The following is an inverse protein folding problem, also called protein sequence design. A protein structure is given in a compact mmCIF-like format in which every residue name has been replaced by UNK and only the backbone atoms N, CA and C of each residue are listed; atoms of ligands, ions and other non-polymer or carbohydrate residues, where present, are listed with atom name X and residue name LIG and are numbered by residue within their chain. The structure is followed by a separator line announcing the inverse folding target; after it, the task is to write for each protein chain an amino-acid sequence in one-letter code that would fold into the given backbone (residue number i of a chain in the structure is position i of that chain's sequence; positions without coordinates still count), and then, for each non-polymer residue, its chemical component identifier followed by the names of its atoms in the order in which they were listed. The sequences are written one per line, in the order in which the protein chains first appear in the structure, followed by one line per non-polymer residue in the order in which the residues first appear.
data_IF_068207368108
#
_entry.id   IF_068207368108
#
_cell.length_a   1.000
_cell.length_b   1.000
_cell.length_c   1.000
_cell.angle_alpha   90.00
_cell.angle_beta   90.00
_cell.angle_gamma   90.00
#
_symmetry.space_group_name_H-M   'P 1'
#
loop_
_entity.id
_entity.type
_entity.pdbx_description
1 polymer ?
#
# COMPACT_ATOMS: atom_id res chain seq x y z
N UNK A 1 -15.62 -9.99 11.39
CA UNK A 1 -14.25 -9.12 11.65
C UNK A 1 -14.15 -8.04 11.11
N UNK A 2 -15.68 -7.27 10.64
CA UNK A 2 -15.90 -5.99 10.15
C UNK A 2 -15.42 -4.88 11.91
N UNK A 3 -15.73 -5.13 12.84
CA UNK A 3 -15.23 -4.70 14.00
C UNK A 3 -14.06 -4.38 14.34
N UNK A 4 -13.60 -5.35 14.69
CA UNK A 4 -11.76 -5.66 14.67
C UNK A 4 -10.85 -4.96 13.24
N UNK A 5 -11.72 -4.57 12.14
CA UNK A 5 -11.41 -3.32 11.10
C UNK A 5 -11.03 -2.48 11.34
N UNK A 6 -12.22 -1.67 11.93
CA UNK A 6 -12.31 -0.47 12.81
C UNK A 6 -11.73 -0.54 13.64
N UNK A 7 -11.59 -1.35 14.62
CA UNK A 7 -10.87 -1.28 16.16
C UNK A 7 -9.36 -0.83 15.22
N UNK A 8 -8.89 -1.46 14.37
CA UNK A 8 -7.23 -1.53 13.95
C UNK A 8 -7.32 -0.18 12.62
N UNK A 9 -8.20 0.28 12.54
CA UNK A 9 -8.28 1.42 12.46
C UNK A 9 -7.88 2.92 13.01
N UNK A 10 -9.05 2.49 14.14
CA UNK A 10 -8.87 3.74 15.31
C UNK A 10 -7.41 3.47 16.09
N UNK A 11 -7.04 2.43 16.21
CA UNK A 11 -5.56 1.95 16.78
C UNK A 11 -4.26 2.51 15.49
N UNK A 12 -4.98 2.86 14.70
CA UNK A 12 -3.63 3.43 12.98
C UNK A 12 -3.88 4.85 13.53
N UNK A 13 -5.14 5.32 13.16
CA UNK A 13 -5.25 6.84 13.29
C UNK A 13 -4.83 7.73 15.12
N UNK A 14 -4.86 6.68 16.27
CA UNK A 14 -4.59 7.19 17.47
C UNK A 14 -3.15 7.23 17.68
N UNK A 15 -2.47 5.73 17.86
CA UNK A 15 -1.26 5.06 18.13
C UNK A 15 -0.33 5.21 17.36
N UNK A 16 -0.77 5.15 15.91
CA UNK A 16 0.45 4.68 14.69
C UNK A 16 1.01 3.51 14.80
N UNK A 17 2.03 3.48 14.43
CA UNK A 17 3.08 2.42 13.88
C UNK A 17 3.35 1.70 15.42
N UNK A 18 3.53 0.26 15.34
CA UNK A 18 3.82 -0.51 16.60
C UNK A 18 5.38 -0.65 16.40
N UNK A 19 5.97 -0.11 18.16
CA UNK A 19 7.64 -0.53 17.83
C UNK A 19 7.78 -1.99 16.54
N UNK A 20 9.40 -1.11 16.64
CA UNK A 20 10.13 -1.63 15.15
C UNK A 20 10.24 -3.68 15.60
N UNK A 21 10.45 -3.76 17.07
CA UNK A 21 10.89 -5.29 17.59
C UNK A 21 9.56 -6.18 17.32
N UNK A 22 8.54 -5.65 17.59
CA UNK A 22 7.63 -6.60 17.50
C UNK A 22 6.47 -6.66 16.64
N UNK A 23 6.54 -5.34 15.88
CA UNK A 23 6.20 -5.48 13.91
C UNK A 23 6.55 -6.39 12.81
N UNK A 24 5.46 -7.44 12.93
CA UNK A 24 5.51 -8.54 11.54
C UNK A 24 6.37 -8.30 10.25
N UNK A 25 6.08 -7.25 9.68
CA UNK A 25 6.78 -7.07 8.74
C UNK A 25 8.15 -7.11 8.53
N UNK A 26 8.54 -6.15 10.06
CA UNK A 26 10.12 -6.06 10.23
C UNK A 26 10.64 -7.38 10.43
N UNK A 27 10.04 -8.75 10.65
CA UNK A 27 10.26 -9.68 11.02
C UNK A 27 10.64 -10.49 9.52
N UNK A 28 9.51 -10.42 8.84
CA UNK A 28 10.05 -10.64 7.74
C UNK A 28 10.89 -10.28 6.97
N UNK A 29 11.38 -9.10 7.02
CA UNK A 29 12.17 -7.98 5.99
C UNK A 29 13.64 -8.65 7.05
N UNK A 30 13.73 -8.64 7.82
CA UNK A 30 14.88 -9.02 8.67
C UNK A 30 15.19 -10.68 8.10
N UNK A 31 14.41 -11.38 8.44
CA UNK A 31 14.83 -12.92 7.40
C UNK A 31 15.07 -12.63 6.19
N UNK A 32 14.45 -12.37 5.50
CA UNK A 32 14.78 -12.24 4.18
C UNK A 32 16.00 -11.72 3.88
N UNK A 33 15.96 -10.62 4.39
CA UNK A 33 17.55 -9.83 4.57
C UNK A 33 18.84 -11.10 4.52
N UNK A 34 18.78 -11.89 5.85
CA UNK A 34 19.65 -12.63 5.72
C UNK A 34 19.72 -13.54 4.59
N UNK A 35 18.56 -13.97 4.61
CA UNK A 35 18.66 -15.58 3.44
C UNK A 35 18.86 -14.66 2.12
N UNK A 36 18.65 -14.06 1.70
CA UNK A 36 18.88 -13.73 0.35
C UNK A 36 20.59 -13.93 -0.01
N UNK A 37 20.94 -14.55 -1.08
CA UNK A 37 21.91 -14.78 -1.58
C UNK A 37 21.70 -14.73 -3.01
N UNK A 38 23.03 -13.76 -3.57
CA UNK A 38 22.77 -13.38 -5.14
C UNK A 38 23.09 -14.55 -6.40
N UNK A 39 22.77 -14.51 -7.21
CA UNK A 39 23.08 -15.76 -8.32
C UNK A 39 22.95 -16.95 -8.32
N UNK A 40 21.79 -17.22 -7.21
CA UNK A 40 21.46 -18.54 -6.94
C UNK A 40 20.11 -18.93 -7.72
N UNK A 41 19.56 -18.27 -8.45
CA UNK A 41 17.97 -18.67 -9.09
C UNK A 41 16.66 -18.53 -9.01
N UNK A 42 16.02 -18.46 -9.26
CA UNK A 42 14.62 -18.43 -9.53
C UNK A 42 14.04 -19.54 -8.17
N UNK A 43 14.34 -20.51 -8.01
CA UNK A 43 13.56 -21.64 -7.08
C UNK A 43 14.32 -21.34 -5.46
N UNK A 44 15.48 -20.43 -5.70
CA UNK A 44 15.70 -20.20 -4.15
C UNK A 44 15.12 -18.91 -3.79
N UNK A 45 14.88 -17.97 -4.79
CA UNK A 45 13.88 -16.93 -4.58
C UNK A 45 12.58 -17.34 -3.88
N UNK A 46 12.01 -18.51 -4.87
CA UNK A 46 10.63 -18.98 -3.91
C UNK A 46 10.85 -19.65 -2.73
N UNK A 47 12.11 -20.51 -2.47
CA UNK A 47 12.66 -20.66 -0.65
C UNK A 47 12.51 -19.84 -0.30
N UNK A 48 13.25 -18.47 -0.37
CA UNK A 48 13.66 -17.34 0.17
C UNK A 48 12.06 -16.90 0.42
N UNK A 49 11.02 -16.47 -0.43
CA UNK A 49 9.81 -16.30 -0.10
C UNK A 49 9.25 -17.23 1.29
N UNK A 50 8.96 -18.13 0.77
CA UNK A 50 8.33 -19.14 1.55
C UNK A 50 9.25 -19.29 3.03
N UNK A 51 10.19 -19.25 3.19
CA UNK A 51 11.12 -19.20 4.47
C UNK A 51 10.50 -17.94 5.31
N UNK A 52 10.64 -16.85 4.77
CA UNK A 52 10.43 -15.37 5.03
C UNK A 52 8.82 -15.51 5.74
N UNK A 53 8.47 -15.87 4.62
CA UNK A 53 6.25 -15.41 4.85
C UNK A 53 5.69 -16.63 5.41
N UNK A 54 5.92 -17.78 4.96
CA UNK A 54 4.90 -18.72 6.03
C UNK A 54 4.90 -19.31 7.49
N UNK A 55 6.46 -19.16 8.07
CA UNK A 55 6.42 -18.83 9.13
C UNK A 55 5.80 -17.77 9.91
N UNK A 56 5.64 -16.94 9.50
CA UNK A 56 5.26 -15.55 10.29
C UNK A 56 4.03 -15.46 10.63
N UNK A 57 3.57 -15.63 9.06
CA UNK A 57 1.87 -15.64 9.23
C UNK A 57 1.70 -16.92 9.84
N UNK A 58 1.94 -18.14 9.98
CA UNK A 58 1.60 -19.29 10.79
C UNK A 58 1.54 -19.01 12.15
N UNK A 59 2.53 -18.31 12.49
CA UNK A 59 2.98 -17.78 13.75
C UNK A 59 1.63 -16.91 13.99
N UNK A 60 1.07 -15.72 13.62
CA UNK A 60 0.11 -14.79 13.41
C UNK A 60 -1.24 -15.57 13.45
N UNK A 61 -1.64 -16.96 12.84
CA UNK A 61 -2.66 -17.33 12.86
C UNK A 61 -3.21 -18.17 14.42
N UNK A 62 -1.86 -18.18 15.41
CA UNK A 62 -2.68 -18.49 16.58
C UNK A 62 -3.50 -17.80 17.37
N UNK A 63 -3.43 -16.30 17.46
CA UNK A 63 -4.65 -15.65 17.81
C UNK A 63 -6.41 -16.08 17.22
N UNK A 64 -6.10 -16.98 16.82
CA UNK A 64 -7.80 -17.29 16.04
C UNK A 64 -7.91 -18.43 16.93
N UNK A 65 -7.41 -18.98 17.64
CA UNK A 65 -7.41 -20.00 18.33
C UNK A 65 -7.54 -19.83 19.68
N UNK A 66 -7.52 -18.74 20.68
CA UNK A 66 -7.20 -18.03 21.57
C UNK A 66 -9.14 -18.22 21.94
N UNK A 67 -8.96 -19.07 23.19
CA UNK A 67 -10.75 -19.55 23.59
C UNK A 67 -11.57 -17.81 24.43
N UNK A 68 -10.30 -17.14 24.54
CA UNK A 68 -10.91 -15.78 25.34
C UNK A 68 -11.42 -14.46 24.34
N UNK A 69 -12.56 -14.03 24.11
CA UNK A 69 -12.94 -13.04 22.91
C UNK A 69 -12.27 -12.22 23.40
N UNK A 70 -11.51 -11.57 24.49
CA UNK A 70 -11.41 -10.21 24.59
C UNK A 70 -9.73 -10.37 24.24
N UNK A 71 -9.14 -11.53 24.72
CA UNK A 71 -7.31 -11.27 23.78
C UNK A 71 -7.40 -11.92 22.60
N UNK A 72 -8.34 -12.68 22.04
CA UNK A 72 -8.37 -13.02 20.56
C UNK A 72 -8.66 -11.24 20.26
N UNK A 73 -9.38 -10.34 20.37
CA UNK A 73 -9.74 -9.71 19.83
C UNK A 73 -8.72 -8.11 19.68
N UNK A 74 -7.93 -8.14 20.82
CA UNK A 74 -6.98 -7.34 21.23
C UNK A 74 -5.72 -7.89 20.18
N UNK A 75 -5.28 -9.42 20.16
CA UNK A 75 -4.12 -9.59 18.95
C UNK A 75 -4.62 -9.79 17.99
N UNK A 76 -5.85 -9.68 17.51
CA UNK A 76 -6.28 -9.32 16.01
C UNK A 76 -6.06 -8.10 15.66
N UNK A 77 -7.01 -7.21 16.36
CA UNK A 77 -7.10 -5.61 15.92
C UNK A 77 -5.13 -5.49 15.80
N UNK A 78 -4.24 -5.55 17.26
CA UNK A 78 -3.02 -5.54 17.12
C UNK A 78 -2.13 -5.74 15.61
N UNK A 79 -2.63 -7.04 15.49
CA UNK A 79 -1.60 -7.75 14.44
C UNK A 79 -2.16 -7.28 12.62
N UNK A 80 -3.51 -6.90 12.59
CA UNK A 80 -4.46 -6.34 11.79
C UNK A 80 -3.76 -4.90 11.34
N UNK A 81 -3.87 -4.23 12.64
CA UNK A 81 -3.60 -2.80 12.14
C UNK A 81 -1.93 -3.16 11.53
N UNK A 82 -0.82 -4.10 11.30
CA UNK A 82 0.31 -3.87 11.06
C UNK A 82 0.29 -4.07 9.56
N UNK A 83 -0.92 -4.84 8.87
CA UNK A 83 -0.78 -4.79 7.59
C UNK A 83 -1.23 -3.48 6.89
N UNK A 84 -1.35 -2.47 7.12
CA UNK A 84 -1.98 -1.14 6.42
C UNK A 84 -1.34 -0.09 7.71
N UNK A 85 -0.99 1.24 6.94
CA UNK A 85 -0.46 2.45 7.27
C UNK A 85 -1.00 4.10 7.01
N UNK A 86 -2.38 4.52 7.08
CA UNK A 86 -3.11 5.05 7.01
C UNK A 86 -2.31 6.86 7.75
N UNK A 87 -2.27 6.83 8.88
CA UNK A 87 -1.74 7.43 9.62
C UNK A 87 -0.19 7.87 9.54
N UNK A 88 0.73 7.27 9.31
CA UNK A 88 1.88 7.60 9.13
C UNK A 88 2.08 8.04 7.79
N UNK A 89 1.44 7.66 6.60
CA UNK A 89 1.46 8.10 4.84
C UNK A 89 1.22 9.44 4.95
N UNK A 90 -0.11 9.75 5.72
CA UNK A 90 -0.86 11.38 5.83
C UNK A 90 0.09 12.09 6.89
N UNK A 91 0.80 11.73 7.62
CA UNK A 91 1.23 12.63 8.58
C UNK A 91 3.26 12.81 7.55
N UNK A 92 3.56 12.14 7.17
CA UNK A 92 4.45 11.97 6.56
C UNK A 92 4.38 13.34 5.01
N UNK A 93 3.51 12.88 4.28
CA UNK A 93 3.16 14.04 3.11
C UNK A 93 2.54 15.38 3.80
N UNK A 94 1.78 15.44 4.63
CA UNK A 94 1.84 16.62 5.78
C UNK A 94 2.70 17.27 5.75
N UNK A 95 3.45 16.64 6.46
CA UNK A 95 4.91 17.44 6.96
C UNK A 95 6.05 17.43 5.68
N UNK A 96 5.91 16.98 4.72
CA UNK A 96 6.57 17.54 3.55
C UNK A 96 6.09 18.67 2.50
N UNK A 97 4.87 19.50 3.46
CA UNK A 97 4.57 20.70 3.00
C UNK A 97 5.05 21.80 4.56
N UNK A 98 5.66 23.29 3.39
CA UNK A 98 5.84 23.19 2.81
C UNK A 98 7.31 22.51 1.94
N UNK A 99 7.31 22.26 0.71
CA UNK A 99 8.16 21.60 -0.32
C UNK A 99 9.37 22.49 0.05
N UNK A 100 10.38 22.60 1.33
CA UNK A 100 11.85 23.39 1.24
C UNK A 100 12.62 22.23 1.34
N UNK A 101 14.11 22.73 1.83
CA UNK A 101 14.93 22.01 1.90
C UNK A 101 14.70 21.57 3.59
N UNK A 102 14.49 22.31 4.26
CA UNK A 102 14.00 21.45 5.67
C UNK A 102 13.13 20.25 6.08
N UNK A 103 12.53 20.26 4.85
CA UNK A 103 10.56 19.29 5.27
C UNK A 103 11.72 17.80 4.26
N UNK A 104 12.34 18.17 3.32
CA UNK A 104 12.90 17.57 2.58
C UNK A 104 13.13 15.74 3.22
N UNK A 105 13.70 16.22 4.97
CA UNK A 105 13.53 14.88 5.46
C UNK A 105 12.66 14.25 5.46
N UNK A 106 11.03 14.50 4.85
CA UNK A 106 9.89 13.80 5.70
C UNK A 106 9.30 13.28 4.06
N UNK A 107 10.13 14.04 2.65
CA UNK A 107 9.47 13.31 1.76
C UNK A 107 10.75 11.97 1.48
N UNK A 108 11.68 12.29 1.51
CA UNK A 108 12.93 11.37 1.80
C UNK A 108 12.15 9.54 2.29
N UNK A 109 11.97 9.91 3.19
CA UNK A 109 11.16 8.50 3.81
C UNK A 109 10.28 8.08 3.06
N UNK A 110 9.36 8.35 1.99
CA UNK A 110 8.57 8.22 1.12
C UNK A 110 9.09 7.95 -0.15
N UNK A 111 10.36 7.78 -0.35
CA UNK A 111 10.80 7.64 -1.81
C UNK A 111 12.36 7.12 -1.46
N UNK A 112 12.77 6.08 -2.30
CA UNK A 112 14.18 5.65 -2.44
C UNK A 112 15.21 6.64 -2.97
N UNK A 113 15.14 7.54 -3.93
CA UNK A 113 15.70 8.51 -4.78
C UNK A 113 16.00 9.35 -3.60
N UNK A 114 17.34 10.31 -4.12
CA UNK A 114 18.10 11.35 -3.42
C UNK A 114 16.71 12.53 -3.64
N UNK A 115 16.12 13.05 -3.01
CA UNK A 115 14.96 14.16 -3.07
C UNK A 115 16.24 15.38 -2.79
N UNK A 116 17.10 15.36 -2.25
CA UNK A 116 17.68 16.93 -1.80
C UNK A 116 18.58 17.07 -3.36
N UNK A 117 18.95 16.21 -4.15
CA UNK A 117 19.41 16.41 -5.49
C UNK A 117 18.21 16.92 -6.68
N UNK A 118 16.72 16.88 -6.00
CA UNK A 118 15.87 17.47 -6.93
C UNK A 118 15.04 18.73 -6.98
N UNK A 119 14.76 19.61 -7.81
CA UNK A 119 14.39 20.97 -7.47
C UNK A 119 12.58 20.38 -6.74
N UNK A 120 12.25 21.47 -5.98
CA UNK A 120 11.05 21.53 -4.90
C UNK A 120 10.01 20.70 -6.57
N UNK A 121 9.58 21.09 -7.51
CA UNK A 121 8.55 20.89 -8.54
C UNK A 121 8.52 19.40 -8.58
N UNK A 122 10.01 18.31 -8.63
CA UNK A 122 10.12 17.05 -8.60
C UNK A 122 9.86 16.51 -7.18
N UNK A 123 10.05 17.09 -6.38
CA UNK A 123 10.25 16.64 -4.63
C UNK A 123 8.57 16.73 -4.84
N UNK A 124 7.62 17.91 -4.98
CA UNK A 124 6.16 17.43 -5.35
C UNK A 124 5.89 16.26 -5.85
N UNK A 125 6.46 15.95 -7.30
CA UNK A 125 5.89 15.05 -7.75
C UNK A 125 6.20 13.78 -7.12
N UNK A 126 7.37 13.44 -6.41
CA UNK A 126 7.37 12.53 -5.69
C UNK A 126 7.10 12.19 -4.91
N UNK A 127 6.57 13.43 -4.09
CA UNK A 127 5.61 13.32 -2.51
C UNK A 127 4.10 12.59 -3.05
N UNK A 128 3.48 13.16 -4.67
CA UNK A 128 2.12 12.59 -5.15
C UNK A 128 2.40 11.13 -5.57
N UNK A 129 3.25 10.80 -6.39
CA UNK A 129 3.70 9.68 -6.35
C UNK A 129 3.59 8.22 -5.48
N UNK A 130 4.60 8.87 -4.54
CA UNK A 130 4.57 7.71 -3.47
C UNK A 130 3.07 7.82 -2.92
N UNK A 131 2.89 8.76 -2.42
CA UNK A 131 1.42 9.03 -1.99
C UNK A 131 0.09 7.67 -2.59
N UNK A 132 0.05 8.05 -3.84
CA UNK A 132 -0.86 7.03 -4.62
C UNK A 132 -0.59 5.80 -4.70
N UNK A 133 0.92 5.42 -5.06
CA UNK A 133 1.20 4.18 -5.04
C UNK A 133 1.07 3.82 -3.80
N UNK A 134 1.48 3.56 -2.40
CA UNK A 134 1.46 3.59 -1.14
C UNK A 134 0.01 3.65 -0.68
N UNK A 135 -1.13 4.21 -1.06
CA UNK A 135 -2.72 4.01 -1.20
C UNK A 135 -2.75 2.93 -1.49
N UNK A 136 -2.64 2.03 -2.56
CA UNK A 136 -2.79 1.39 -3.15
C UNK A 136 -1.86 0.05 -2.36
N UNK A 137 -0.44 -0.35 -2.17
CA UNK A 137 0.03 -1.01 -1.56
C UNK A 137 0.20 -1.75 -0.12
N UNK A 138 -0.33 -0.29 0.88
CA UNK A 138 -0.07 0.24 2.10
C UNK A 138 -1.57 0.23 2.64
N UNK A 139 -2.48 0.11 1.71
CA UNK A 139 -3.28 0.20 2.46
C UNK A 139 -4.83 0.12 2.20
N UNK A 140 -5.13 -0.07 0.42
CA UNK A 140 -6.25 -0.52 -0.10
C UNK A 140 -5.94 -2.12 -0.64
N UNK A 141 -4.99 -2.56 -0.77
CA UNK A 141 -4.36 -3.95 -0.97
C UNK A 141 -4.96 -4.72 0.20
N UNK A 142 -4.04 -4.56 1.44
CA UNK A 142 -4.63 -5.37 2.36
C UNK A 142 -5.83 -5.53 2.55
N UNK A 143 -6.92 -4.08 2.43
CA UNK A 143 -8.16 -4.28 3.08
C UNK A 143 -9.31 -5.01 1.97
N UNK A 144 -8.82 -5.09 0.71
CA UNK A 144 -9.17 -6.22 -0.63
C UNK A 144 -8.87 -7.26 0.35
N UNK A 145 -7.47 -8.24 0.45
CA UNK A 145 -7.65 -9.10 0.84
C UNK A 145 -7.71 -10.22 2.01
N UNK A 146 -8.48 -9.22 3.29
CA UNK A 146 -8.85 -9.18 4.20
C UNK A 146 -10.50 -9.19 3.89
N UNK A 147 -10.82 -8.35 2.92
CA UNK A 147 -12.49 -8.66 2.29
C UNK A 147 -12.50 -10.30 1.89
N UNK A 148 -11.29 -10.74 1.41
CA UNK A 148 -11.73 -12.05 0.35
C UNK A 148 -11.54 -12.95 1.52
N UNK A 149 -9.60 -13.17 2.07
CA UNK A 149 -9.33 -14.42 2.50
C UNK A 149 -9.23 -13.98 4.69
N UNK A 150 -9.77 -12.92 4.62
CA UNK A 150 -10.48 -12.04 6.11
C UNK A 150 -8.36 -11.67 6.47
N UNK A 151 -8.49 -11.71 7.98
CA UNK A 151 -7.30 -11.82 8.66
C UNK A 151 -5.94 -12.23 7.77
N UNK A 152 -5.33 -13.40 7.66
CA UNK A 152 -4.70 -14.09 7.09
C UNK A 152 -4.55 -13.56 5.58
N UNK A 153 -5.69 -12.95 4.69
CA UNK A 153 -5.10 -11.87 3.65
C UNK A 153 -4.42 -10.90 3.80
N UNK A 154 -5.05 -10.00 4.83
CA UNK A 154 -4.17 -8.72 4.67
C UNK A 154 -2.84 -8.97 4.63
N UNK A 155 -2.23 -9.80 6.02
CA UNK A 155 -0.97 -10.46 6.29
C UNK A 155 -0.23 -10.55 5.69
N UNK A 156 -0.65 -11.75 4.83
CA UNK A 156 -0.63 -12.59 3.71
C UNK A 156 0.16 -11.02 2.20
N UNK A 157 -1.09 -10.24 1.61
CA UNK A 157 -0.45 -9.47 1.02
C UNK A 157 0.62 -8.44 1.41
N UNK A 158 0.37 -7.68 2.71
CA UNK A 158 1.43 -6.87 3.52
C UNK A 158 2.94 -7.61 3.12
N UNK A 159 2.99 -8.50 3.84
CA UNK A 159 4.38 -9.42 3.95
C UNK A 159 4.93 -9.90 2.35
N UNK A 160 4.08 -10.32 1.64
CA UNK A 160 4.12 -10.31 -0.05
C UNK A 160 4.96 -8.74 -0.55
N UNK A 161 3.95 -7.66 -0.31
CA UNK A 161 4.74 -6.34 -0.70
C UNK A 161 6.11 -6.27 -0.35
N UNK A 162 6.16 -6.70 1.36
CA UNK A 162 7.12 -6.25 1.85
C UNK A 162 8.35 -6.97 1.55
N UNK A 163 8.59 -7.99 0.71
CA UNK A 163 9.40 -9.30 0.13
C UNK A 163 9.68 -8.59 -0.91
N UNK A 164 8.68 -7.92 -2.02
CA UNK A 164 9.23 -7.25 -3.33
C UNK A 164 9.97 -6.61 -3.20
N UNK A 165 9.22 -5.21 -1.49
CA UNK A 165 10.32 -4.42 -1.38
C UNK A 165 11.57 -4.41 -0.74
N UNK A 166 11.73 -6.17 -0.36
CA UNK A 166 13.18 -6.12 -0.06
C UNK A 166 14.09 -7.06 -0.94
N UNK A 167 13.33 -7.95 -1.95
CA UNK A 167 14.36 -8.76 -2.87
C UNK A 167 13.80 -7.91 -4.00
N UNK A 168 12.76 -7.92 -4.39
CA UNK A 168 12.27 -7.25 -5.79
C UNK A 168 12.87 -6.24 -7.01
N UNK A 169 13.83 -6.51 -6.18
CA UNK A 169 14.96 -5.40 -7.21
C UNK A 169 15.15 -6.10 -8.79
N UNK A 170 14.90 -5.07 -9.20
CA UNK A 170 15.85 -5.56 -11.12
C UNK A 170 16.99 -5.38 -11.09
N UNK A 171 18.17 -5.15 -10.51
CA UNK A 171 19.50 -5.23 -10.19
C UNK A 171 19.67 -6.23 -10.92
N UNK A 172 21.13 -6.94 -11.85
CA UNK A 172 21.74 -8.14 -12.17
C UNK A 172 21.64 -9.17 -10.97
N UNK A 173 22.34 -8.80 -10.49
CA UNK A 173 22.41 -9.62 -9.20
C UNK A 173 21.55 -10.26 -8.55
N UNK A 174 19.93 -9.55 -8.64
CA UNK A 174 19.05 -10.31 -7.45
C UNK A 174 17.82 -10.41 -8.86
N UNK A 175 17.74 -10.71 -9.68
CA UNK A 175 16.46 -10.38 -11.37
C UNK A 175 16.06 -11.76 -10.73
N UNK A 176 16.86 -12.76 -10.52
CA UNK A 176 15.76 -14.41 -10.60
C UNK A 176 15.82 -14.52 -9.52
N UNK A 177 16.04 -14.30 -8.22
CA UNK A 177 16.07 -14.24 -6.75
C UNK A 177 14.65 -13.45 -6.23
N UNK A 178 14.74 -12.09 -6.90
CA UNK A 178 13.54 -11.18 -6.81
C UNK A 178 12.40 -11.20 -7.58
N UNK A 179 12.34 -12.16 -8.14
CA UNK A 179 11.28 -12.30 -9.76
C UNK A 179 9.95 -13.01 -8.86
N UNK A 180 10.21 -14.21 -8.03
CA UNK A 180 8.81 -14.40 -7.58
C UNK A 180 8.25 -13.46 -6.48
N UNK A 181 8.73 -12.69 -5.90
CA UNK A 181 8.37 -11.88 -5.00
C UNK A 181 7.73 -10.70 -5.69
N UNK A 182 8.44 -10.36 -6.63
CA UNK A 182 7.63 -9.31 -7.66
C UNK A 182 6.30 -9.59 -8.13
N UNK A 183 6.45 -10.97 -9.00
CA UNK A 183 5.47 -11.70 -9.77
C UNK A 183 4.16 -11.69 -8.21
N UNK A 184 3.90 -11.93 -6.97
CA UNK A 184 3.22 -12.43 -6.36
C UNK A 184 2.69 -10.76 -6.20
N UNK A 185 3.88 -9.76 -5.20
CA UNK A 185 3.01 -8.48 -5.07
C UNK A 185 2.49 -8.30 -6.95
N UNK A 186 2.55 -8.46 -7.52
CA UNK A 186 1.83 -7.82 -9.07
C UNK A 186 0.62 -8.19 -8.82
N UNK A 187 0.12 -9.70 -8.46
CA UNK A 187 -1.14 -10.46 -9.00
C UNK A 187 -1.93 -9.96 -7.66
N UNK A 188 -1.28 -9.74 -6.42
CA UNK A 188 -1.89 -8.94 -5.13
C UNK A 188 -2.09 -7.96 -5.42
N UNK A 189 -1.80 -7.03 -5.93
CA UNK A 189 -1.91 -5.40 -6.03
C UNK A 189 -2.89 -5.32 -7.47
N UNK A 190 -3.27 -6.49 -8.41
CA UNK A 190 -3.65 -6.32 -9.39
C UNK A 190 -5.21 -5.48 -9.92
N UNK A 191 -5.71 -6.38 -8.73
CA UNK A 191 -7.33 -5.73 -8.69
C UNK A 191 -7.44 -4.69 -7.87
N UNK A 192 -6.36 -4.54 -6.83
CA UNK A 192 -6.94 -3.45 -5.63
C UNK A 192 -6.74 -2.20 -6.44
N UNK A 193 -5.54 -2.11 -6.82
CA UNK A 193 -5.18 -0.57 -8.12
C UNK A 193 -5.93 -0.24 -9.09
N UNK A 194 -6.92 -1.21 -9.18
CA UNK A 194 -7.93 -1.05 -10.28
C UNK A 194 -8.94 -0.17 -9.87
N UNK A 195 -9.53 -0.91 -8.53
CA UNK A 195 -10.68 -0.77 -7.96
C UNK A 195 -10.19 1.13 -7.06
N UNK A 196 -8.95 1.19 -6.47
CA UNK A 196 -8.99 2.19 -6.11
C UNK A 196 -8.41 3.84 -7.18
N UNK A 197 -8.58 3.06 -7.99
CA UNK A 197 -7.72 3.99 -9.11
C UNK A 197 -9.71 4.29 -9.80
N UNK A 198 -10.69 3.35 -9.20
CA UNK A 198 -11.75 3.90 -10.00
C UNK A 198 -12.30 4.72 -8.87
N UNK A 199 -12.12 4.39 -7.74
CA UNK A 199 -12.50 5.34 -6.18
C UNK A 199 -11.81 6.78 -6.29
N UNK A 200 -10.57 7.00 -7.04
CA UNK A 200 -10.19 8.52 -6.99
C UNK A 200 -10.71 9.21 -8.00
N UNK A 201 -11.33 8.58 -8.81
CA UNK A 201 -12.35 9.36 -10.26
C UNK A 201 -13.50 9.54 -9.73
N UNK A 202 -14.00 8.93 -8.89
CA UNK A 202 -15.29 9.17 -8.08
C UNK A 202 -14.82 10.05 -7.20
N UNK A 203 -13.85 10.10 -6.51
CA UNK A 203 -13.25 11.11 -4.87
C UNK A 203 -13.08 12.45 -5.95
N UNK A 204 -12.80 12.16 -6.95
CA UNK A 204 -12.02 13.30 -7.89
C UNK A 204 -12.83 14.41 -8.32
N UNK A 205 -14.21 13.54 -8.79
CA UNK A 205 -15.54 14.22 -8.74
C UNK A 205 -16.35 14.74 -7.62
N UNK A 206 -16.29 14.30 -6.59
CA UNK A 206 -17.10 14.50 -5.73
C UNK A 206 -16.02 15.74 -4.98
N UNK A 207 -14.69 16.01 -5.21
CA UNK A 207 -13.99 17.30 -5.05
C UNK A 207 -14.01 18.36 -5.29
N UNK A 208 -14.77 17.95 -7.00
CA UNK A 208 -14.63 19.22 -8.34
C UNK A 208 -13.48 19.33 -8.77
N UNK A 209 -12.99 18.10 -8.80
CA UNK A 209 -11.54 17.79 -9.30
C UNK A 209 -11.57 16.90 -10.91
N UNK A 210 -12.23 17.58 -12.17
CA UNK A 210 -13.01 16.65 -13.02
C UNK A 210 -11.37 16.08 -13.68
N UNK A 211 -11.71 15.18 -13.53
CA UNK A 211 -10.33 14.42 -14.41
C UNK A 211 -10.18 14.47 -15.73
N UNK A 212 -9.34 14.54 -16.49
CA UNK A 212 -8.93 15.38 -17.68
C UNK A 212 -8.06 13.80 -18.46
N UNK A 213 -8.38 13.46 -20.25
CA UNK A 213 -7.73 12.69 -20.51
C UNK A 213 -7.23 11.47 -20.18
N UNK A 214 -8.22 10.84 -19.01
CA UNK A 214 -7.98 9.45 -18.43
C UNK A 214 -7.56 8.24 -18.85
N UNK A 215 -7.84 8.41 -20.36
CA UNK A 215 -6.87 7.06 -20.92
C UNK A 215 -6.20 7.24 -21.19
N UNK A 216 -5.71 8.50 -22.29
CA UNK A 216 -4.21 8.84 -22.51
C UNK A 216 -3.28 9.24 -21.64
N UNK A 217 -3.51 9.51 -20.45
CA UNK A 217 -2.79 9.66 -19.64
C UNK A 217 -2.38 8.27 -19.09
N UNK A 218 -3.10 7.43 -19.25
CA UNK A 218 -2.49 6.09 -18.55
C UNK A 218 -2.14 5.61 -19.67
N UNK A 219 -2.12 5.47 -21.27
CA UNK A 219 -1.72 4.69 -22.11
C UNK A 219 -0.15 5.86 -22.44
N UNK A 220 -0.08 6.29 -22.36
CA UNK A 220 1.28 7.07 -22.62
C UNK A 220 2.06 7.40 -20.99
N UNK A 221 1.63 6.39 -20.18
CA UNK A 221 2.56 6.77 -18.70
C UNK A 221 3.97 6.71 -18.62
N UNK A 222 4.22 5.78 -19.52
CA UNK A 222 5.52 5.28 -19.07
C UNK A 222 6.18 4.57 -17.88
N UNK A 223 5.19 4.56 -17.91
CA UNK A 223 5.21 3.10 -16.00
C UNK A 223 5.36 2.39 -16.12
N UNK A 224 6.24 1.38 -16.24
CA UNK A 224 6.86 -0.19 -16.01
C UNK A 224 6.10 -0.82 -15.23
N UNK A 225 5.29 -0.44 -13.97
CA UNK A 225 4.43 -1.04 -13.21
C UNK A 225 2.99 -1.39 -13.30
N UNK A 226 2.66 -2.69 -13.42
CA UNK A 226 1.23 -2.66 -14.28
C UNK A 226 -0.05 -2.22 -13.46
N UNK A 227 0.53 -2.23 -11.25
CA UNK A 227 -0.12 -1.48 -10.58
C UNK A 227 0.18 -0.14 -10.13
N UNK A 228 0.89 0.40 -10.01
CA UNK A 228 1.42 1.49 -9.80
C UNK A 228 1.15 2.74 -11.03
N UNK A 229 0.95 2.31 -12.01
CA UNK A 229 0.34 3.08 -13.51
C UNK A 229 -0.59 3.70 -13.18
N UNK A 230 -2.07 2.87 -12.66
CA UNK A 230 -3.21 3.35 -12.30
C UNK A 230 -3.44 4.46 -11.40
N UNK A 231 -3.33 4.40 -10.04
CA UNK A 231 -3.52 5.52 -9.30
C UNK A 231 -1.99 6.47 -9.40
N UNK A 232 -1.30 6.52 -9.96
CA UNK A 232 -0.11 7.75 -10.17
C UNK A 232 -0.57 8.34 -11.90
N UNK A 233 -1.49 7.73 -12.50
CA UNK A 233 -1.72 8.34 -13.89
C UNK A 233 -3.10 9.05 -13.40
N UNK A 234 -4.20 8.21 -12.31
CA UNK A 234 -4.96 8.76 -12.51
C UNK A 234 -4.99 10.09 -11.49
N UNK A 235 -4.12 10.32 -10.61
CA UNK A 235 -3.76 11.18 -9.46
C UNK A 235 -3.11 12.34 -10.56
N UNK A 236 -2.37 12.14 -11.56
CA UNK A 236 -2.10 13.23 -12.67
C UNK A 236 -2.90 13.96 -13.30
N UNK A 237 -4.26 13.06 -13.81
CA UNK A 237 -5.32 13.54 -14.49
C UNK A 237 -6.17 14.57 -14.09
N UNK A 238 -6.78 13.81 -12.66
CA UNK A 238 -7.19 14.51 -11.46
C UNK A 238 -6.86 15.76 -11.12
N UNK A 239 -5.62 15.40 -10.84
CA UNK A 239 -5.40 16.74 -10.06
C UNK A 239 -4.74 18.17 -11.24
N UNK A 240 -4.71 17.65 -12.45
CA UNK A 240 -4.16 18.25 -13.50
C UNK A 240 -2.69 18.72 -13.89
N UNK A 241 -1.65 18.10 -13.26
CA UNK A 241 -0.62 18.37 -13.20
C UNK A 241 0.49 17.09 -13.95
N UNK A 242 1.63 17.34 -14.13
CA UNK A 242 2.44 16.58 -15.02
C UNK A 242 2.74 15.87 -13.53
N UNK A 243 3.34 14.55 -13.54
CA UNK A 243 4.53 13.70 -12.51
C UNK A 243 5.49 13.36 -13.25
N UNK A 244 6.30 13.18 -12.64
CA UNK A 244 7.54 12.91 -13.36
C UNK A 244 8.66 12.42 -12.48
N UNK A 245 9.41 11.12 -12.69
CA UNK A 245 10.89 10.51 -12.37
C UNK A 245 11.89 10.68 -13.08
N UNK A 246 12.53 11.86 -12.80
CA UNK A 246 13.51 12.35 -14.03
C UNK A 246 14.50 10.82 -14.70
N UNK A 247 14.48 10.42 -15.64
CA UNK A 247 15.21 9.81 -16.10
C UNK A 247 14.54 8.08 -16.46
N UNK A 248 12.87 8.27 -15.62
CA UNK A 248 12.30 7.12 -15.63
C UNK A 248 10.85 7.32 -16.87
N UNK A 249 10.24 8.01 -15.73
CA UNK A 249 9.01 8.24 -16.56
C UNK A 249 8.37 9.92 -16.97
N UNK A 250 7.37 10.38 -17.01
CA UNK A 250 7.05 11.25 -17.38
C UNK A 250 5.40 11.49 -17.54
N UNK A 251 4.53 11.53 -16.83
CA UNK A 251 3.25 11.05 -16.61
C UNK A 251 1.96 12.57 -16.73
N UNK A 252 0.56 12.69 -17.47
CA UNK A 252 0.13 13.63 -17.68
C UNK A 252 0.71 14.83 -18.17
N UNK A 253 -0.15 15.53 -18.36
CA UNK A 253 0.20 17.18 -19.57
C UNK A 253 0.22 17.95 -18.52
N UNK A 254 0.47 19.41 -18.74
CA UNK A 254 0.83 20.56 -17.46
C UNK A 254 2.30 21.11 -17.33
N UNK A 255 1.91 21.56 -15.99
CA UNK A 255 3.32 21.87 -15.04
C UNK A 255 3.58 20.97 -13.92
N UNK A 256 5.00 20.56 -13.69
CA UNK A 256 5.07 20.10 -12.21
C UNK A 256 4.46 20.76 -11.37
N UNK A 257 3.61 19.46 -10.20
CA UNK A 257 3.40 19.99 -9.13
C UNK A 257 3.71 21.03 -7.99
N UNK A 258 3.07 22.03 -7.78
CA UNK A 258 3.46 22.91 -6.62
C UNK A 258 3.01 22.27 -4.91
N UNK A 259 3.17 23.31 -4.22
CA UNK A 259 2.53 23.01 -2.78
C UNK A 259 1.54 22.80 -2.65
N UNK A 260 0.17 23.11 -3.63
CA UNK A 260 -1.05 23.23 -3.35
C UNK A 260 -1.71 21.88 -4.04
N UNK A 261 -0.57 21.24 -4.84
CA UNK A 261 -0.93 20.43 -5.74
C UNK A 261 -0.89 19.29 -4.61
N UNK A 262 -0.12 18.79 -3.87
CA UNK A 262 0.48 18.19 -2.64
C UNK A 262 -0.58 18.33 -1.87
N UNK A 263 -1.17 19.37 -1.07
CA UNK A 263 -2.28 19.45 -0.31
C UNK A 263 -4.00 19.08 -1.23
N UNK A 264 -4.14 19.39 -2.36
CA UNK A 264 -4.88 18.47 -2.94
C UNK A 264 -4.90 17.41 -3.45
N UNK A 265 -3.99 16.77 -3.27
CA UNK A 265 -3.58 15.54 -3.69
C UNK A 265 -3.75 14.72 -1.79
N UNK A 266 -3.62 15.32 -0.89
CA UNK A 266 -3.78 14.95 0.36
C UNK A 266 -5.63 14.45 0.39
N UNK A 267 -6.20 15.73 0.33
CA UNK A 267 -7.92 15.81 0.18
C UNK A 267 -8.63 14.68 -0.74
N UNK A 268 -7.82 14.44 -1.90
CA UNK A 268 -8.20 13.19 -3.02
C UNK A 268 -7.36 11.85 -2.52
N UNK A 269 -6.88 11.82 -1.50
CA UNK A 269 -6.59 10.57 -0.71
C UNK A 269 -7.28 10.26 0.18
N UNK A 270 -7.12 11.35 1.09
CA UNK A 270 -8.66 10.93 2.11
C UNK A 270 -10.66 10.62 1.93
N UNK A 271 -10.71 11.34 0.67
CA UNK A 271 -11.55 11.09 -0.15
C UNK A 271 -12.19 9.59 -0.99
N UNK A 272 -11.07 9.20 -1.76
CA UNK A 272 -11.15 8.18 -1.86
C UNK A 272 -10.91 7.10 -0.61
N UNK A 273 -10.15 7.17 0.71
CA UNK A 273 -10.51 6.13 1.31
C UNK A 273 -11.53 6.18 2.03
N UNK A 274 -12.25 7.20 2.14
CA UNK A 274 -13.81 7.30 2.62
C UNK A 274 -14.32 6.71 1.74
N UNK A 275 -14.35 6.59 0.70
CA UNK A 275 -15.42 5.73 -0.27
C UNK A 275 -14.49 4.07 -0.23
N UNK A 276 -13.79 4.02 -0.05
CA UNK A 276 -12.84 2.56 -0.28
C UNK A 276 -13.54 1.87 1.20
N UNK A 277 -12.98 2.33 2.41
CA UNK A 277 -13.61 1.82 3.36
C UNK A 277 -15.59 1.57 3.64
N UNK A 278 -16.57 2.62 3.09
CA UNK A 278 -17.62 2.92 2.57
C UNK A 278 -18.22 1.45 1.64
N UNK A 279 -17.47 1.52 0.54
CA UNK A 279 -17.89 0.23 -0.62
C UNK A 279 -17.38 -1.17 0.36
N UNK A 280 -15.57 -1.25 1.05
CA UNK A 280 -15.71 -2.48 1.84
C UNK A 280 -16.85 -2.78 3.00
N UNK A 281 -16.98 -1.92 3.71
CA UNK A 281 -17.89 -2.19 4.77
C UNK A 281 -19.15 -2.64 4.37
N UNK A 282 -19.78 -2.48 3.21
CA UNK A 282 -21.17 -2.36 2.82
C UNK A 282 -21.28 -3.99 2.02
N UNK A 283 -20.11 -4.28 1.37
CA UNK A 283 -19.59 -5.73 0.96
C UNK A 283 -19.85 -6.53 1.93
N UNK A 284 -18.74 -6.08 2.74
CA UNK A 284 -18.64 -7.02 3.91
C UNK A 284 -19.90 -7.42 4.88
N UNK A 285 -20.63 -6.03 5.34
CA UNK A 285 -21.78 -6.41 5.91
C UNK A 285 -22.66 -8.09 4.87
N UNK A 286 -23.00 -7.25 3.65
CA UNK A 286 -23.60 -8.26 2.68
C UNK A 286 -22.96 -9.97 3.07
N UNK A 287 -21.70 -9.85 2.53
CA UNK A 287 -21.24 -11.33 2.43
C UNK A 287 -21.17 -12.37 3.93
N UNK A 288 -20.83 -11.42 5.13
CA UNK A 288 -20.23 -12.03 6.41
C UNK A 288 -21.28 -11.54 7.67
N UNK A 289 -22.09 -10.32 7.50
CA UNK A 289 -22.52 -9.65 8.52
C UNK A 289 -22.27 -8.74 9.71
N UNK A 290 -22.50 -8.89 10.82
CA UNK A 290 -21.93 -7.64 11.86
C UNK A 290 -20.83 -8.22 12.59
N UNK A 291 -21.19 -9.94 12.85
CA UNK A 291 -20.65 -10.33 13.93
C UNK A 291 -18.88 -10.42 14.21
N UNK A 292 -18.38 -10.24 15.49
CA UNK A 292 -17.04 -9.70 15.85
C UNK A 292 -16.14 -11.13 15.26
N UNK A 293 -16.02 -12.21 15.31
CA UNK A 293 -15.32 -13.24 14.72
C UNK A 293 -15.72 -14.57 14.02
N UNK A 294 -17.40 -14.08 13.05
CA UNK A 294 -17.60 -14.76 12.36
C UNK A 294 -17.14 -15.01 10.99
N UNK A 295 -16.03 -14.91 10.84
CA UNK A 295 -15.42 -15.24 9.42
C UNK A 295 -13.93 -15.27 9.39
N UNK A 296 -13.60 -15.51 10.43
CA UNK A 296 -11.71 -16.13 10.25
C UNK A 296 -11.32 -15.59 9.14
N UNK A 297 -11.43 -16.33 8.03
CA UNK A 297 -10.97 -16.82 6.87
C UNK A 297 -11.80 -15.95 5.50
N UNK A 298 -12.48 -15.55 5.67
CA UNK A 298 -13.01 -14.40 4.55
C UNK A 298 -14.10 -15.03 3.82
N UNK A 299 -14.36 -15.67 2.62
CA UNK A 299 -14.73 -16.22 0.99
C UNK A 299 -14.04 -18.12 1.48
N UNK A 300 -13.47 -18.28 2.27
CA UNK A 300 -12.72 -19.66 1.75
C UNK A 300 -14.14 -20.46 2.79
N UNK A 301 -15.04 -19.76 3.35
CA UNK A 301 -15.83 -20.34 4.04
C UNK A 301 -17.45 -20.85 3.04
N UNK A 302 -16.88 -20.18 2.47
CA UNK A 302 -18.20 -20.91 1.08
C UNK A 302 -17.13 -21.72 0.16
N UNK A 303 -16.51 -21.80 0.12
CA UNK A 303 -15.51 -23.15 -0.93
C UNK A 303 -15.68 -24.30 -0.12
#
# INVERSE_FOLDING_TARGET
LLPILYLAILFDLTLGEPPVYIHPVVWVGKISEKMIVPYKGYLYGVFVWIISVIPVLILLLIPLYIPSVIIQTILLTFFLKTSFSIKMLYELVKKSIPVNRENRKYAQQLVRRNVYELDDPHVASAVIESLFESLVDGITSPIFWFLILGYPGALLQRFSNTMDSMVGYKTLELQKEGWFSAKVDTIMNYIPSRLTGILMIIAGYILGYKPRDLYKTLKSSGIESLNARYPISFASSILHVKLEKPGYYSVGEGNLPKEDDVRRALRLFVATLVLYFTLISIIYYYLYGLSLLSYPYGLIKFI
#
